data_IF_751032468205
#
_entry.id   IF_751032468205
#
_cell.length_a   1.000
_cell.length_b   1.000
_cell.length_c   1.000
_cell.angle_alpha   90.00
_cell.angle_beta   90.00
_cell.angle_gamma   90.00
#
_symmetry.space_group_name_H-M   'P 1'
#
loop_
_entity.id
_entity.type
_entity.pdbx_description
1 polymer ?
#
# COMPACT_ATOMS: atom_id res chain seq x y z
N UNK A 1 -13.38 5.39 -12.09
CA UNK A 1 -14.17 4.93 -10.15
C UNK A 1 -12.66 3.88 -10.38
N UNK A 2 -12.06 3.71 -10.01
CA UNK A 2 -11.04 2.40 -9.42
C UNK A 2 -11.87 1.93 -7.87
N UNK A 3 -11.58 0.77 -8.04
CA UNK A 3 -11.82 -0.18 -6.60
C UNK A 3 -10.67 -0.78 -6.61
N UNK A 4 -9.75 -0.43 -5.87
CA UNK A 4 -8.49 -0.88 -5.17
C UNK A 4 -8.95 -1.55 -3.99
N UNK A 5 -8.90 -3.20 -4.05
CA UNK A 5 -9.38 -3.99 -2.99
C UNK A 5 -7.92 -4.64 -2.71
N UNK A 6 -7.44 -4.33 -1.84
CA UNK A 6 -6.06 -5.04 -1.30
C UNK A 6 -6.12 -5.71 -0.59
N UNK A 7 -6.11 -7.17 -0.76
CA UNK A 7 -6.46 -8.16 -0.45
C UNK A 7 -4.96 -8.75 0.24
N UNK A 8 -4.76 -8.10 1.25
CA UNK A 8 -3.36 -8.68 2.33
C UNK A 8 -4.01 -9.89 3.24
N UNK A 9 -3.77 -10.86 3.93
CA UNK A 9 -3.92 -11.64 5.19
C UNK A 9 -3.43 -11.20 6.32
N UNK A 10 -4.41 -10.40 7.23
CA UNK A 10 -3.64 -9.79 8.71
C UNK A 10 -3.41 -11.35 9.46
N UNK A 11 -2.56 -11.07 10.52
CA UNK A 11 -2.63 -12.11 11.99
C UNK A 11 -3.96 -11.62 12.58
N UNK A 12 -4.20 -12.63 13.18
CA UNK A 12 -5.49 -12.43 14.00
C UNK A 12 -5.77 -10.91 15.16
N UNK A 13 -4.54 -10.67 15.71
CA UNK A 13 -4.60 -9.47 16.86
C UNK A 13 -4.55 -8.16 16.17
N UNK A 14 -4.95 -7.95 15.15
CA UNK A 14 -4.61 -6.60 14.50
C UNK A 14 -6.21 -5.48 14.37
N UNK A 15 -7.16 -5.07 15.26
CA UNK A 15 -8.87 -5.18 15.10
C UNK A 15 -8.49 -3.09 14.74
N UNK A 16 -8.44 -3.08 13.72
CA UNK A 16 -8.39 -1.90 13.04
C UNK A 16 -9.66 -0.98 13.25
N UNK A 17 -10.21 0.13 14.32
CA UNK A 17 -11.15 0.87 14.44
C UNK A 17 -11.89 1.09 13.22
N UNK A 18 -13.24 0.74 13.34
CA UNK A 18 -14.06 1.63 12.58
C UNK A 18 -13.83 3.27 12.72
N UNK A 19 -13.21 3.86 11.68
CA UNK A 19 -13.40 5.46 11.73
C UNK A 19 -13.43 5.84 10.42
N UNK A 20 -15.24 6.52 10.43
CA UNK A 20 -15.90 7.24 9.40
C UNK A 20 -14.85 8.90 9.73
N UNK A 21 -13.76 8.60 9.98
CA UNK A 21 -13.18 10.38 10.01
C UNK A 21 -12.79 10.13 8.15
N UNK A 22 -12.80 11.73 7.91
CA UNK A 22 -12.55 12.41 6.63
C UNK A 22 -12.58 11.25 5.37
N UNK A 23 -13.68 10.53 4.78
CA UNK A 23 -14.35 10.26 3.75
C UNK A 23 -13.62 9.01 3.50
N UNK A 24 -12.94 8.25 4.68
CA UNK A 24 -12.71 6.73 4.68
C UNK A 24 -13.33 6.29 5.50
N UNK A 25 -13.79 5.10 4.84
CA UNK A 25 -14.95 4.00 5.88
C UNK A 25 -13.82 2.57 5.23
N UNK A 26 -13.55 2.09 6.62
CA UNK A 26 -12.56 0.91 6.98
C UNK A 26 -13.47 -0.06 7.75
N UNK A 27 -13.44 -1.24 7.36
CA UNK A 27 -13.89 -2.52 7.85
C UNK A 27 -12.99 -4.04 7.37
N UNK A 28 -13.29 -4.46 8.97
CA UNK A 28 -12.58 -5.99 8.88
C UNK A 28 -13.58 -6.90 8.63
N UNK A 29 -13.17 -7.53 7.67
CA UNK A 29 -14.32 -9.08 7.75
C UNK A 29 -13.59 -10.10 6.93
N UNK A 30 -13.83 -11.22 7.71
CA UNK A 30 -13.10 -12.43 6.96
C UNK A 30 -11.65 -12.74 7.38
N UNK A 31 -10.91 -11.42 7.86
CA UNK A 31 -9.27 -11.30 7.78
C UNK A 31 -9.07 -10.91 7.07
N UNK A 32 -9.77 -9.87 6.35
CA UNK A 32 -9.78 -8.77 5.26
C UNK A 32 -9.95 -6.98 5.54
N UNK A 33 -8.90 -6.05 5.35
CA UNK A 33 -9.14 -4.97 5.64
C UNK A 33 -10.24 -5.02 4.27
N UNK A 34 -11.61 -4.06 4.14
CA UNK A 34 -11.93 -3.08 3.14
C UNK A 34 -12.12 -1.86 2.96
N UNK A 35 -11.21 -1.19 2.57
CA UNK A 35 -10.93 0.06 2.76
C UNK A 35 -11.63 0.45 1.04
N UNK A 36 -12.50 1.87 1.68
CA UNK A 36 -13.27 2.20 0.42
C UNK A 36 -12.91 4.09 0.54
N UNK A 37 -11.93 4.61 -0.31
CA UNK A 37 -11.43 5.74 -0.23
C UNK A 37 -11.91 6.55 -2.00
N UNK A 38 -12.02 8.29 -1.30
CA UNK A 38 -12.51 8.87 -2.49
C UNK A 38 -11.48 10.09 -2.56
N UNK A 39 -10.95 10.78 -3.91
CA UNK A 39 -10.94 11.88 -4.07
C UNK A 39 -9.80 11.92 -5.35
N UNK A 40 -8.31 12.59 -5.67
CA UNK A 40 -7.34 12.06 -6.64
C UNK A 40 -6.76 11.12 -6.16
N UNK A 41 -5.83 10.66 -7.03
CA UNK A 41 -4.93 9.55 -6.77
C UNK A 41 -3.98 9.81 -5.74
N UNK A 42 -3.53 10.94 -5.53
CA UNK A 42 -2.54 11.42 -4.17
C UNK A 42 -3.14 11.19 -3.78
N UNK A 43 -4.21 11.77 -3.15
CA UNK A 43 -5.21 11.92 -1.70
C UNK A 43 -5.49 10.00 -1.64
N UNK A 44 -5.99 9.78 -2.50
CA UNK A 44 -6.71 8.08 -2.36
C UNK A 44 -5.20 7.71 -2.04
N UNK A 45 -3.78 7.15 -2.38
CA UNK A 45 -2.35 7.00 -1.92
C UNK A 45 -1.99 7.89 -0.85
N UNK A 46 -1.84 8.79 -0.45
CA UNK A 46 -2.23 9.26 1.39
C UNK A 46 -2.95 8.88 2.25
N UNK A 47 -3.75 8.66 2.07
CA UNK A 47 -5.04 8.01 3.24
C UNK A 47 -4.84 6.05 3.09
N UNK A 48 -4.51 5.41 1.82
CA UNK A 48 -4.07 4.33 2.05
C UNK A 48 -2.51 4.08 2.79
N UNK A 49 -1.81 5.06 2.19
CA UNK A 49 -0.16 4.59 3.06
C UNK A 49 -0.68 4.82 4.29
N UNK A 50 -1.01 6.29 5.06
CA UNK A 50 -1.55 6.35 6.84
C UNK A 50 -2.20 5.18 7.11
N UNK A 51 -3.44 4.52 6.70
CA UNK A 51 -3.85 3.49 7.90
C UNK A 51 -3.16 2.24 7.46
N UNK A 52 -2.14 1.74 6.48
CA UNK A 52 -1.84 0.82 6.10
C UNK A 52 -0.07 0.72 6.33
N UNK A 53 0.23 1.83 6.80
CA UNK A 53 1.21 1.74 7.05
C UNK A 53 3.07 0.31 7.42
N UNK A 54 1.76 -0.02 8.74
CA UNK A 54 2.14 -1.66 9.02
C UNK A 54 2.07 -3.07 8.16
N UNK A 55 1.00 -2.65 7.27
CA UNK A 55 1.16 -3.59 6.50
C UNK A 55 1.82 -3.72 5.15
N UNK A 56 1.85 -2.24 4.40
CA UNK A 56 2.87 -2.05 4.07
C UNK A 56 4.55 -2.28 4.18
N UNK A 57 4.88 -2.04 5.37
CA UNK A 57 6.02 -2.35 5.69
C UNK A 57 6.44 -3.96 5.53
N UNK A 58 5.47 -4.66 6.21
CA UNK A 58 5.31 -6.15 6.38
C UNK A 58 5.21 -6.89 5.08
N UNK A 59 4.45 -6.25 4.16
CA UNK A 59 4.11 -6.46 2.69
C UNK A 59 5.97 -6.32 2.43
N UNK A 60 6.27 -5.28 2.08
CA UNK A 60 7.56 -5.10 1.74
C UNK A 60 8.83 -6.18 1.90
N UNK A 61 8.64 -6.71 3.11
CA UNK A 61 9.82 -7.65 3.91
C UNK A 61 9.58 -8.66 3.19
N UNK A 62 7.87 -8.93 3.11
CA UNK A 62 7.75 -10.52 2.48
C UNK A 62 8.28 -10.67 0.88
N UNK A 63 7.70 -9.33 0.33
CA UNK A 63 8.39 -9.30 -1.20
C UNK A 63 9.89 -9.48 -1.25
N UNK A 64 10.37 -8.60 -0.39
CA UNK A 64 11.86 -8.36 -0.22
C UNK A 64 12.55 -9.83 -0.25
N UNK A 65 12.14 -11.03 1.06
CA UNK A 65 12.62 -12.44 1.57
C UNK A 65 12.00 -12.95 -0.25
N UNK A 66 11.07 -12.86 -0.93
CA UNK A 66 10.72 -13.41 -1.73
C UNK A 66 11.49 -13.82 -3.36
N UNK A 67 11.28 -12.54 -3.09
CA UNK A 67 12.29 -11.69 -4.53
C UNK A 67 13.57 -12.51 -4.79
N UNK A 68 14.25 -12.32 -3.47
CA UNK A 68 15.86 -13.08 -3.04
C UNK A 68 15.53 -14.44 -3.31
N UNK A 69 14.49 -15.27 -2.67
CA UNK A 69 14.87 -16.69 -2.60
C UNK A 69 14.43 -17.06 -4.01
N UNK A 70 13.36 -16.28 -4.79
CA UNK A 70 13.09 -16.69 -5.93
C UNK A 70 13.68 -16.47 -7.41
N UNK A 71 14.51 -15.42 -7.48
CA UNK A 71 14.86 -14.65 -8.42
C UNK A 71 16.57 -14.55 -8.38
N UNK A 72 16.99 -15.12 -6.83
CA UNK A 72 18.21 -14.49 -6.48
C UNK A 72 18.85 -12.77 -7.00
N UNK A 73 17.72 -12.24 -6.71
CA UNK A 73 17.60 -10.49 -6.62
C UNK A 73 17.43 -10.01 -5.52
N UNK A 74 18.70 -9.31 -4.39
CA UNK A 74 18.46 -8.52 -3.41
C UNK A 74 17.52 -7.32 -3.80
N UNK A 75 16.82 -6.81 -2.66
CA UNK A 75 15.97 -5.65 -2.63
C UNK A 75 16.48 -4.39 -2.91
N UNK A 76 17.84 -4.01 -2.99
CA UNK A 76 18.38 -3.05 -3.52
C UNK A 76 18.44 -3.00 -5.25
N UNK A 77 18.64 -4.33 -5.99
CA UNK A 77 18.77 -4.60 -7.50
C UNK A 77 17.12 -4.17 -7.68
N UNK A 78 15.98 -5.25 -7.00
CA UNK A 78 14.87 -4.50 -7.64
C UNK A 78 14.22 -2.98 -7.55
N UNK A 79 14.52 -2.10 -6.18
CA UNK A 79 14.54 -0.87 -6.02
C UNK A 79 15.12 0.18 -7.44
N UNK A 80 16.47 -0.62 -7.90
CA UNK A 80 17.17 0.40 -9.12
C UNK A 80 16.57 0.19 -10.26
N UNK A 81 15.71 -1.50 -10.75
CA UNK A 81 14.76 -1.08 -11.74
C UNK A 81 13.53 -0.17 -11.39
N UNK A 82 12.95 -0.44 -10.46
CA UNK A 82 11.78 0.71 -10.02
C UNK A 82 12.51 2.06 -10.76
N UNK A 83 13.57 2.34 -10.45
CA UNK A 83 14.01 3.67 -10.91
C UNK A 83 14.25 3.93 -12.46
N UNK A 84 14.38 2.99 -13.00
CA UNK A 84 14.06 2.44 -14.15
C UNK A 84 12.60 2.33 -15.23
N UNK A 85 12.39 1.88 -14.13
CA UNK A 85 10.31 2.08 -14.76
C UNK A 85 9.66 3.38 -14.59
N UNK A 86 10.30 4.02 -13.63
CA UNK A 86 9.71 4.87 -12.61
C UNK A 86 9.15 6.13 -14.07
N UNK A 87 9.90 6.25 -15.24
CA UNK A 87 9.32 7.30 -15.86
C UNK A 87 8.19 6.56 -16.82
N UNK A 88 7.88 5.35 -16.84
CA UNK A 88 6.84 5.08 -18.10
C UNK A 88 5.92 4.49 -17.43
N UNK A 89 5.36 4.78 -15.85
CA UNK A 89 4.27 4.45 -14.73
C UNK A 89 3.43 5.87 -14.88
N UNK A 90 2.59 5.68 -15.81
CA UNK A 90 0.84 6.77 -15.78
C UNK A 90 1.38 7.80 -14.73
N UNK A 91 1.00 8.46 -15.09
CA UNK A 91 0.90 9.68 -13.93
C UNK A 91 -0.03 9.62 -12.74
N UNK A 92 -1.04 9.25 -12.82
CA UNK A 92 -2.31 8.79 -12.09
C UNK A 92 -1.73 7.65 -10.87
N UNK A 93 -0.58 6.53 -11.23
CA UNK A 93 -0.28 5.88 -10.75
C UNK A 93 0.80 6.30 -10.00
N UNK A 94 1.60 6.93 -10.49
CA UNK A 94 2.45 7.92 -9.79
C UNK A 94 2.31 8.59 -9.06
N UNK A 95 0.87 9.44 -8.70
CA UNK A 95 0.65 10.02 -7.88
C UNK A 95 -0.04 9.30 -6.95
N UNK A 96 -0.32 8.45 -7.42
CA UNK A 96 -1.53 7.83 -5.74
C UNK A 96 0.20 7.02 -4.88
N UNK A 97 1.31 6.37 -6.03
CA UNK A 97 2.40 5.47 -5.19
C UNK A 97 3.05 6.75 -4.12
N UNK A 98 3.04 8.01 -4.68
CA UNK A 98 4.04 9.16 -3.74
C UNK A 98 3.02 9.13 -2.70
N UNK A 99 1.70 9.56 -2.89
CA UNK A 99 0.81 10.02 -1.97
C UNK A 99 0.76 8.29 -1.11
N UNK A 100 0.75 7.35 -1.03
CA UNK A 100 0.83 6.23 -0.70
C UNK A 100 2.50 6.28 0.48
N UNK A 101 3.42 6.64 -0.41
CA UNK A 101 4.33 7.00 0.42
C UNK A 101 4.58 8.21 1.34
N UNK A 102 4.02 9.06 0.78
CA UNK A 102 4.13 10.08 2.29
C UNK A 102 2.54 9.77 3.11
N UNK A 103 1.95 9.13 3.44
CA UNK A 103 1.23 8.89 4.00
C UNK A 103 1.76 7.81 5.38
N UNK A 104 2.55 6.77 4.55
CA UNK A 104 3.40 5.58 5.10
C UNK A 104 4.25 5.75 5.88
N UNK A 105 4.98 6.93 5.41
CA UNK A 105 6.10 7.97 6.45
C UNK A 105 5.70 8.83 7.62
N UNK A 106 4.47 8.91 7.59
CA UNK A 106 3.83 9.55 8.65
C UNK A 106 3.04 8.73 9.63
N UNK A 107 2.04 7.87 9.56
CA UNK A 107 1.93 6.65 10.17
C UNK A 107 2.90 5.45 10.96
#
# INVERSE_FOLDING_TARGET
MLLLVVLLPLPEDGALAQTAAEGVYMEEREGFIHMKVWGSSREIGYIQGKYLASLIERGMAAYAHLTELRYGMSWDEVRLHGVTYWPYVDQEYREEILGMAEGAAEG
#
